data_IF_647155602829
#
_entry.id   IF_647155602829
#
_cell.length_a   1.000
_cell.length_b   1.000
_cell.length_c   1.000
_cell.angle_alpha   90.00
_cell.angle_beta   90.00
_cell.angle_gamma   90.00
#
_symmetry.space_group_name_H-M   'P 1'
#
loop_
_entity.id
_entity.type
_entity.pdbx_description
1 polymer ?
#
# COMPACT_ATOMS: atom_id res chain seq x y z
N UNK A 1 -11.08 -31.08 5.78
CA UNK A 1 -10.87 -30.66 4.42
C UNK A 1 -11.75 -29.56 3.89
N UNK A 2 -11.92 -28.62 3.60
CA UNK A 2 -12.92 -27.68 2.51
C UNK A 2 -12.96 -28.02 1.49
N UNK A 3 -14.24 -28.19 0.93
CA UNK A 3 -14.28 -29.17 -0.71
C UNK A 3 -13.97 -27.70 -1.43
N UNK A 4 -13.57 -27.49 -2.76
CA UNK A 4 -12.84 -27.26 -3.81
C UNK A 4 -14.13 -25.70 -3.74
N UNK A 5 -15.33 -26.40 -3.63
CA UNK A 5 -16.41 -25.32 -3.65
C UNK A 5 -16.35 -24.68 -2.48
N UNK A 6 -16.16 -25.35 -1.57
CA UNK A 6 -16.46 -24.07 -0.25
C UNK A 6 -15.10 -23.37 -0.01
N UNK A 7 -14.17 -23.36 -0.96
CA UNK A 7 -12.87 -22.34 -1.24
C UNK A 7 -13.28 -21.27 -1.93
N UNK A 8 -13.67 -21.79 -3.73
CA UNK A 8 -14.55 -20.81 -4.61
C UNK A 8 -16.02 -19.81 -3.31
N UNK A 9 -16.49 -20.43 -2.90
CA UNK A 9 -17.63 -19.58 -2.33
C UNK A 9 -17.03 -18.50 -1.30
N UNK A 10 -16.37 -18.86 -0.88
CA UNK A 10 -15.50 -18.02 0.44
C UNK A 10 -14.65 -16.62 -0.80
N UNK A 11 -14.02 -17.32 -1.45
CA UNK A 11 -12.81 -16.34 -2.27
C UNK A 11 -14.23 -15.41 -3.30
N UNK A 12 -15.00 -15.84 -3.88
CA UNK A 12 -16.60 -15.05 -4.23
C UNK A 12 -17.05 -13.61 -3.00
N UNK A 13 -17.23 -14.58 -2.16
CA UNK A 13 -17.77 -13.58 -0.99
C UNK A 13 -16.83 -12.68 -0.64
N UNK A 14 -15.49 -13.20 -0.59
CA UNK A 14 -14.28 -11.92 -0.19
C UNK A 14 -14.06 -11.03 -1.35
N UNK A 15 -14.77 -10.88 -2.14
CA UNK A 15 -14.44 -10.30 -3.98
C UNK A 15 -15.74 -9.57 -3.57
N UNK A 16 -16.74 -9.73 -3.10
CA UNK A 16 -18.00 -9.21 -3.37
C UNK A 16 -18.06 -7.63 -1.92
N UNK A 17 -16.95 -8.46 -1.01
CA UNK A 17 -16.88 -7.42 0.35
C UNK A 17 -15.85 -6.47 -0.27
N UNK A 18 -14.90 -6.95 -1.16
CA UNK A 18 -13.62 -5.78 -1.33
C UNK A 18 -14.45 -4.41 -2.53
N UNK A 19 -15.38 -5.32 -3.33
CA UNK A 19 -15.89 -3.99 -4.41
C UNK A 19 -17.06 -3.44 -3.43
N UNK A 20 -18.00 -3.86 -2.44
CA UNK A 20 -18.83 -2.84 -1.82
C UNK A 20 -18.18 -2.35 -1.09
N UNK A 21 -17.04 -2.42 -0.11
CA UNK A 21 -16.24 -1.24 0.71
C UNK A 21 -15.29 -0.31 -0.04
N UNK A 22 -15.17 -0.86 -1.33
CA UNK A 22 -14.25 0.17 -2.06
C UNK A 22 -15.02 1.24 -2.89
N UNK A 23 -16.43 0.33 -3.00
CA UNK A 23 -16.79 1.26 -3.93
C UNK A 23 -18.01 2.41 -3.19
N UNK A 24 -18.02 2.33 -1.57
CA UNK A 24 -18.74 3.03 -0.85
C UNK A 24 -17.94 4.12 -0.46
N UNK A 25 -16.45 3.11 -0.11
CA UNK A 25 -15.21 4.29 0.12
C UNK A 25 -15.38 5.74 -0.70
N UNK A 26 -15.03 5.34 -2.02
CA UNK A 26 -14.65 5.72 -3.16
C UNK A 26 -15.85 7.04 -3.64
N UNK A 27 -17.34 6.48 -3.41
CA UNK A 27 -18.05 7.89 -3.83
C UNK A 27 -17.91 8.65 -2.50
N UNK A 28 -18.03 8.28 -1.29
CA UNK A 28 -17.85 9.21 -0.39
C UNK A 28 -16.45 9.97 -0.17
N UNK A 29 -15.59 9.47 -0.37
CA UNK A 29 -14.14 10.29 -0.64
C UNK A 29 -13.90 11.57 -2.32
N UNK A 30 -15.03 10.53 -2.75
CA UNK A 30 -14.77 11.30 -4.38
C UNK A 30 -14.74 13.11 -4.38
N UNK A 31 -15.59 14.11 -3.73
CA UNK A 31 -15.15 15.44 -3.37
C UNK A 31 -14.13 16.06 -2.56
N UNK A 32 -13.80 14.91 -1.34
CA UNK A 32 -12.23 15.44 -1.25
C UNK A 32 -11.13 14.84 -2.13
N UNK A 33 -11.51 14.22 -3.26
CA UNK A 33 -10.11 13.41 -3.98
C UNK A 33 -10.00 14.45 -4.89
N UNK A 34 -11.41 15.30 -5.36
CA UNK A 34 -11.48 16.22 -6.64
C UNK A 34 -10.54 17.22 -5.59
N UNK A 35 -10.96 17.90 -4.41
CA UNK A 35 -10.24 18.98 -3.46
C UNK A 35 -8.39 18.87 -3.80
N UNK A 36 -8.01 17.68 -3.54
CA UNK A 36 -6.70 17.30 -2.99
C UNK A 36 -6.60 16.89 -4.33
N UNK A 37 -6.85 16.54 -5.57
CA UNK A 37 -6.61 16.45 -6.96
C UNK A 37 -5.66 17.97 -7.39
N UNK A 38 -7.25 18.84 -6.86
CA UNK A 38 -6.78 20.57 -7.97
C UNK A 38 -5.52 20.85 -6.46
N UNK A 39 -5.11 20.65 -5.25
CA UNK A 39 -4.44 21.22 -4.57
C UNK A 39 -3.12 20.71 -5.00
N UNK A 40 -2.93 19.72 -5.20
CA UNK A 40 -1.56 18.67 -5.97
C UNK A 40 -1.23 19.90 -7.45
N UNK A 41 -2.29 19.61 -8.02
CA UNK A 41 -2.04 19.93 -9.36
C UNK A 41 -1.64 21.55 -9.48
N UNK A 42 -2.69 22.77 -8.28
CA UNK A 42 -1.83 23.90 -8.36
C UNK A 42 -0.13 23.94 -7.43
N UNK A 43 -0.33 22.92 -7.00
CA UNK A 43 1.36 22.98 -6.38
C UNK A 43 2.65 22.59 -7.65
N UNK A 44 1.86 22.30 -8.90
CA UNK A 44 3.19 22.05 -10.10
C UNK A 44 3.21 20.56 -10.20
N UNK A 45 2.59 19.88 -9.64
CA UNK A 45 2.58 18.40 -9.85
C UNK A 45 1.35 17.60 -10.08
N UNK A 46 1.54 16.13 -11.14
CA UNK A 46 0.37 15.44 -11.40
C UNK A 46 -0.17 14.79 -9.78
N UNK A 47 -1.47 14.86 -9.85
CA UNK A 47 -2.20 14.25 -8.96
C UNK A 47 -2.32 12.97 -8.36
N UNK A 48 -1.87 12.45 -9.48
CA UNK A 48 -1.51 10.68 -9.66
C UNK A 48 -0.42 10.37 -9.67
N UNK A 49 0.49 9.43 -8.38
CA UNK A 49 1.69 8.61 -9.43
C UNK A 49 1.04 7.45 -9.14
N UNK A 50 1.68 6.56 -9.85
CA UNK A 50 1.94 5.43 -10.26
C UNK A 50 3.12 4.76 -10.09
N UNK A 51 3.21 3.87 -9.48
CA UNK A 51 4.33 3.07 -9.08
C UNK A 51 4.00 1.04 -9.29
N UNK A 52 5.02 0.70 -10.45
CA UNK A 52 4.51 -0.76 -10.75
C UNK A 52 5.26 -0.98 -9.82
N UNK A 53 3.96 -2.26 -8.78
CA UNK A 53 4.20 -3.36 -8.38
C UNK A 53 3.86 -4.90 -8.69
N UNK A 54 4.06 -5.87 -7.79
CA UNK A 54 3.81 -7.14 -7.89
C UNK A 54 2.49 -8.15 -7.24
N UNK A 55 1.86 -8.37 -7.81
CA UNK A 55 0.80 -8.81 -7.35
C UNK A 55 0.11 -10.41 -6.87
N UNK A 56 -0.99 -11.04 -7.41
CA UNK A 56 -1.46 -12.45 -7.13
C UNK A 56 -0.54 -12.92 -8.51
N UNK A 57 -0.04 -14.32 -8.62
CA UNK A 57 0.59 -15.24 -9.31
C UNK A 57 2.24 -14.31 -10.08
N UNK A 58 2.08 -13.23 -9.74
CA UNK A 58 3.90 -12.62 -10.51
C UNK A 58 3.14 -11.27 -11.15
N UNK A 59 1.77 -11.35 -11.71
CA UNK A 59 1.19 -10.26 -11.98
C UNK A 59 1.61 -8.76 -11.79
N UNK A 60 2.42 -8.04 -12.19
CA UNK A 60 2.50 -6.58 -11.98
C UNK A 60 1.34 -5.72 -12.62
N UNK A 61 0.77 -4.86 -11.97
CA UNK A 61 0.23 -3.71 -11.69
C UNK A 61 0.66 -2.29 -11.54
N UNK A 62 -0.01 -1.32 -11.75
CA UNK A 62 0.27 -0.17 -11.26
C UNK A 62 -0.27 0.29 -10.19
N UNK A 63 -0.08 0.37 -8.89
CA UNK A 63 0.15 0.51 -7.59
C UNK A 63 -0.51 1.95 -7.51
N UNK A 64 -1.74 2.40 -7.37
CA UNK A 64 -2.25 4.11 -7.19
C UNK A 64 -2.26 4.91 -5.85
N UNK A 65 -1.33 6.09 -6.20
CA UNK A 65 -1.21 7.20 -4.89
C UNK A 65 -1.43 8.14 -5.53
N UNK A 66 -2.16 8.87 -4.39
CA UNK A 66 -1.71 10.37 -4.54
C UNK A 66 -0.25 11.03 -4.54
N UNK A 67 0.20 11.78 -5.55
CA UNK A 67 1.45 12.69 -5.40
C UNK A 67 1.84 13.22 -4.24
N UNK A 68 2.97 12.80 -3.78
CA UNK A 68 3.33 13.35 -2.41
C UNK A 68 5.16 13.98 -2.25
N UNK A 69 5.50 13.86 -3.83
CA UNK A 69 6.71 14.20 -4.00
C UNK A 69 6.95 15.11 -4.86
N UNK A 70 8.06 15.45 -5.22
CA UNK A 70 8.87 16.40 -6.72
C UNK A 70 9.59 15.26 -7.42
N UNK A 71 9.85 15.17 -8.70
CA UNK A 71 10.68 14.31 -9.80
C UNK A 71 12.05 15.10 -9.21
N UNK A 72 12.97 14.21 -8.85
CA UNK A 72 14.29 14.21 -8.64
C UNK A 72 14.85 15.34 -10.06
N UNK A 73 14.36 15.99 -10.77
CA UNK A 73 15.00 17.06 -11.47
C UNK A 73 14.35 18.06 -11.01
N UNK A 74 13.54 17.94 -10.16
CA UNK A 74 12.39 19.05 -9.74
C UNK A 74 13.26 20.12 -8.50
N UNK A 75 14.34 19.51 -7.82
CA UNK A 75 15.24 19.84 -6.93
C UNK A 75 16.48 20.35 -6.96
N UNK A 76 17.00 20.75 -6.11
CA UNK A 76 18.40 21.22 -6.33
C UNK A 76 19.45 19.92 -6.81
N UNK A 77 20.67 20.29 -7.69
CA UNK A 77 21.41 19.66 -8.10
C UNK A 77 22.21 18.95 -7.31
N UNK A 78 22.51 19.95 -5.68
CA UNK A 78 23.95 19.32 -4.60
C UNK A 78 22.28 17.85 -4.24
N UNK A 79 21.15 18.45 -3.64
CA UNK A 79 20.21 17.75 -3.37
C UNK A 79 19.62 16.48 -4.15
N UNK A 80 20.02 16.25 -5.45
CA UNK A 80 19.68 15.26 -6.29
C UNK A 80 21.14 14.07 -5.76
N UNK A 81 21.89 14.63 -5.66
CA UNK A 81 23.10 14.05 -5.49
C UNK A 81 23.12 13.12 -3.88
N UNK A 82 22.94 13.93 -3.40
CA UNK A 82 22.61 13.10 -2.11
C UNK A 82 21.49 12.42 -1.75
N UNK A 83 20.13 12.91 -2.31
CA UNK A 83 18.96 11.94 -2.51
C UNK A 83 19.27 10.78 -2.85
N UNK A 84 19.97 10.30 -4.39
CA UNK A 84 20.76 9.27 -4.99
C UNK A 84 21.76 8.85 -3.69
N UNK A 85 22.63 8.98 -3.27
CA UNK A 85 23.87 8.46 -2.67
C UNK A 85 22.56 8.00 -1.20
N UNK A 86 21.76 8.60 -0.47
CA UNK A 86 20.83 7.95 0.48
C UNK A 86 20.09 6.90 0.22
N UNK A 87 19.62 6.95 -1.19
CA UNK A 87 18.87 5.65 -1.31
C UNK A 87 19.83 4.91 -1.87
N UNK A 88 20.84 4.45 -2.43
CA UNK A 88 21.89 3.34 -2.67
C UNK A 88 22.26 3.11 -1.67
N UNK A 89 22.38 3.70 -0.62
CA UNK A 89 22.91 3.55 0.51
C UNK A 89 22.33 2.78 1.85
N UNK A 90 21.40 3.70 1.71
CA UNK A 90 20.63 3.40 3.49
C UNK A 90 18.99 2.81 2.86
N UNK A 91 18.19 2.88 1.43
CA UNK A 91 17.43 2.65 0.60
C UNK A 91 15.98 3.58 1.47
N UNK A 92 16.60 4.57 1.75
CA UNK A 92 15.24 5.49 2.33
C UNK A 92 16.12 7.10 2.48
N UNK A 93 15.21 8.14 2.63
CA UNK A 93 16.40 9.81 2.42
C UNK A 93 15.70 10.10 3.86
N UNK A 94 16.37 10.08 4.51
CA UNK A 94 16.36 11.41 5.76
C UNK A 94 15.97 12.49 5.65
N UNK A 95 14.68 13.53 5.88
CA UNK A 95 14.33 14.68 5.54
C UNK A 95 14.41 14.90 3.84
N UNK A 96 13.69 13.92 3.45
CA UNK A 96 13.80 13.80 1.82
C UNK A 96 13.49 15.11 1.09
N UNK A 97 14.02 16.14 0.62
CA UNK A 97 13.82 17.45 -0.32
C UNK A 97 12.84 17.51 -1.31
N UNK A 98 11.70 16.03 -1.89
CA UNK A 98 11.00 16.22 -2.52
C UNK A 98 10.13 16.11 -1.93
N UNK A 99 9.70 15.78 -0.81
CA UNK A 99 8.27 15.93 0.29
C UNK A 99 8.12 17.16 0.12
N UNK A 100 6.72 17.57 -0.73
CA UNK A 100 5.85 18.48 -0.83
C UNK A 100 5.02 18.59 0.88
N UNK A 101 4.92 20.16 0.92
CA UNK A 101 4.30 20.44 2.42
C UNK A 101 2.72 19.67 2.11
N UNK A 102 2.00 19.21 1.65
CA UNK A 102 0.62 18.61 1.30
C UNK A 102 1.05 17.44 1.28
N UNK A 103 2.73 16.69 0.70
CA UNK A 103 2.97 15.47 0.40
C UNK A 103 3.30 15.13 1.85
N UNK A 104 3.71 15.75 2.70
CA UNK A 104 4.00 15.65 3.90
C UNK A 104 2.32 15.14 5.01
N UNK A 105 1.57 15.99 4.72
CA UNK A 105 0.60 15.93 5.60
C UNK A 105 -0.36 14.43 4.60
N UNK A 106 0.01 14.04 3.68
CA UNK A 106 -0.98 13.23 2.55
C UNK A 106 -0.30 11.95 3.48
N UNK A 107 0.70 11.90 3.43
CA UNK A 107 1.54 10.62 4.10
C UNK A 107 1.46 9.87 5.42
N UNK A 108 1.54 11.42 6.04
CA UNK A 108 1.32 10.91 7.90
C UNK A 108 0.20 10.58 8.11
N UNK A 109 -0.57 11.17 7.17
CA UNK A 109 -2.02 10.59 7.30
C UNK A 109 -3.04 9.02 6.23
N UNK A 110 -2.17 8.75 6.03
CA UNK A 110 -2.07 7.49 4.52
C UNK A 110 -2.80 7.73 3.96
N UNK A 111 -3.54 8.96 3.76
CA UNK A 111 -4.67 9.96 2.57
C UNK A 111 -3.34 9.03 1.22
N UNK A 112 -2.28 9.47 0.86
CA UNK A 112 -1.88 9.29 -0.27
C UNK A 112 -1.87 7.61 -0.94
N UNK A 113 -2.12 7.05 -0.23
CA UNK A 113 -2.66 5.61 -0.19
C UNK A 113 -4.18 5.13 -0.58
N UNK A 114 -4.84 6.24 -0.14
CA UNK A 114 -6.36 6.05 -0.87
C UNK A 114 -6.64 5.88 -2.14
N UNK A 115 -6.14 6.70 -3.41
CA UNK A 115 -6.34 6.00 -4.93
C UNK A 115 -5.96 4.28 -5.12
N UNK A 116 -5.79 3.51 -4.11
CA UNK A 116 -5.34 2.11 -3.89
C UNK A 116 -7.04 1.83 -3.87
N UNK A 117 -7.91 2.03 -3.63
CA UNK A 117 -9.37 1.79 -3.47
C UNK A 117 -9.96 1.87 -4.96
N UNK A 118 -9.44 2.10 -6.06
CA UNK A 118 -9.35 1.73 -7.30
C UNK A 118 -8.90 0.49 -8.27
N UNK A 119 -7.78 0.23 -7.59
CA UNK A 119 -6.96 -0.98 -7.89
C UNK A 119 -7.63 -2.31 -6.92
N UNK A 120 -8.27 -2.41 -5.86
CA UNK A 120 -8.93 -2.75 -5.48
C UNK A 120 -10.69 -2.99 -6.16
N UNK A 121 -11.22 -1.99 -6.82
CA UNK A 121 -12.07 -2.23 -7.77
C UNK A 121 -12.03 -2.94 -8.94
N UNK A 122 -10.88 -3.02 -9.59
CA UNK A 122 -9.90 -3.75 -10.82
C UNK A 122 -9.54 -4.76 -10.00
N UNK A 123 -9.19 -5.59 -8.91
CA UNK A 123 -9.39 -6.38 -8.85
C UNK A 123 -7.43 -6.92 -9.12
N UNK A 124 -6.90 -5.96 -9.00
CA UNK A 124 -5.62 -6.00 -8.63
C UNK A 124 -5.42 -6.29 -7.24
N UNK A 125 -6.14 -5.20 -6.49
CA UNK A 125 -5.08 -5.61 -4.97
C UNK A 125 -7.18 -6.21 -3.90
N UNK A 126 -6.92 -6.47 -3.26
CA UNK A 126 -7.78 -6.60 -1.86
C UNK A 126 -7.77 -5.31 -0.61
N UNK A 127 -8.79 -5.28 -0.14
CA UNK A 127 -9.09 -4.55 0.88
C UNK A 127 -7.93 -4.90 1.74
N UNK A 128 -7.44 -6.28 2.23
CA UNK A 128 -6.94 -7.02 3.09
C UNK A 128 -5.42 -7.90 2.68
N UNK A 129 -4.58 -7.89 2.83
CA UNK A 129 -3.54 -8.15 2.17
C UNK A 129 -1.80 -8.00 2.46
N UNK A 130 -0.92 -8.75 2.01
CA UNK A 130 0.36 -8.34 2.06
C UNK A 130 0.72 -6.86 1.25
N UNK A 131 1.35 -5.88 2.04
CA UNK A 131 1.80 -4.58 0.92
C UNK A 131 2.24 -5.35 -0.19
N UNK A 132 1.85 -4.41 -1.21
CA UNK A 132 2.71 -4.39 -2.46
C UNK A 132 4.02 -4.30 -2.87
N UNK A 133 4.57 -4.92 -3.39
CA UNK A 133 6.09 -5.17 -3.49
C UNK A 133 6.02 -4.74 -4.80
N UNK A 134 7.77 -4.37 -4.80
CA UNK A 134 8.61 -4.14 -6.65
C UNK A 134 9.08 -5.53 -6.69
N UNK A 135 9.50 -5.66 -7.76
CA UNK A 135 10.07 -6.37 -8.61
C UNK A 135 11.36 -6.97 -7.76
N UNK A 136 12.29 -5.79 -7.55
CA UNK A 136 13.27 -5.70 -6.81
C UNK A 136 13.17 -6.22 -5.48
N UNK A 137 12.37 -6.21 -4.65
CA UNK A 137 12.08 -6.38 -3.40
C UNK A 137 11.72 -8.03 -3.25
N UNK A 138 11.33 -8.69 -4.30
CA UNK A 138 11.19 -10.38 -4.47
C UNK A 138 11.73 -11.20 -3.59
N UNK A 139 13.70 -10.49 -4.01
CA UNK A 139 14.73 -11.31 -4.07
C UNK A 139 14.62 -11.32 -2.51
N UNK A 140 14.43 -10.42 -1.66
CA UNK A 140 14.29 -10.03 0.00
C UNK A 140 13.42 -11.00 0.28
N UNK A 141 12.17 -11.42 -0.22
CA UNK A 141 11.32 -12.59 0.29
C UNK A 141 11.80 -13.92 0.21
N UNK A 142 13.17 -14.36 -0.45
CA UNK A 142 13.70 -16.09 -0.85
C UNK A 142 12.36 -16.72 -1.12
N UNK A 143 12.62 -17.70 -0.64
CA UNK A 143 11.66 -18.98 -0.42
C UNK A 143 10.35 -18.31 -0.38
N UNK A 144 10.28 -18.07 0.68
CA UNK A 144 8.77 -17.21 0.96
C UNK A 144 8.38 -16.24 0.10
N UNK A 145 8.78 -16.12 -1.19
CA UNK A 145 7.99 -15.54 -2.53
C UNK A 145 6.54 -16.04 -2.91
N UNK A 146 6.41 -17.45 -3.31
CA UNK A 146 5.64 -18.79 -3.78
C UNK A 146 4.36 -18.31 -2.77
N UNK A 147 4.67 -17.83 -1.15
CA UNK A 147 3.26 -17.68 -0.25
C UNK A 147 3.14 -16.30 -0.22
N UNK A 148 3.42 -15.21 -0.86
CA UNK A 148 3.62 -14.07 -0.86
C UNK A 148 2.67 -13.64 -2.07
N UNK A 149 2.96 -14.37 -3.15
CA UNK A 149 2.44 -14.72 -4.61
C UNK A 149 0.91 -15.42 -4.95
N UNK A 150 0.87 -16.40 -3.79
CA UNK A 150 -0.49 -16.62 -3.89
C UNK A 150 -1.33 -16.21 -3.24
N UNK A 151 -1.58 -14.45 -3.05
CA UNK A 151 -2.37 -13.67 -2.32
C UNK A 151 -2.68 -12.27 -2.98
N UNK A 152 -3.84 -12.12 -3.50
CA UNK A 152 -3.52 -10.74 -3.50
C UNK A 152 -3.45 -9.62 -2.64
N UNK A 153 -2.54 -8.47 -2.90
CA UNK A 153 -1.76 -7.36 -1.74
C UNK A 153 -2.59 -6.66 -1.37
N UNK A 154 -2.75 -6.26 -0.37
CA UNK A 154 -3.89 -5.01 0.23
C UNK A 154 -3.47 -3.72 0.55
N UNK A 155 -4.78 -3.27 0.43
CA UNK A 155 -4.64 -1.27 1.16
C UNK A 155 -3.76 -1.85 2.50
N UNK A 156 -4.58 -2.98 3.30
CA UNK A 156 -4.23 -3.10 4.67
C UNK A 156 -3.77 -4.51 4.76
N UNK A 157 -2.97 -4.61 6.03
CA UNK A 157 -2.50 -6.25 6.24
C UNK A 157 -1.78 -6.24 7.46
N UNK A 158 -1.54 -7.61 7.99
CA UNK A 158 -0.81 -7.86 9.18
C UNK A 158 0.29 -7.08 9.77
N UNK A 159 0.96 -6.95 8.74
CA UNK A 159 2.32 -6.02 9.29
C UNK A 159 1.88 -4.59 10.03
N UNK A 160 0.83 -4.50 8.52
CA UNK A 160 0.80 -2.82 8.41
C UNK A 160 -0.01 -2.14 10.26
N UNK A 161 -0.18 -3.44 11.13
CA UNK A 161 -1.30 -3.13 12.51
C UNK A 161 -0.23 -3.84 13.28
N UNK A 162 1.03 -4.26 13.20
CA UNK A 162 1.91 -5.11 13.91
C UNK A 162 3.27 -3.98 14.33
N UNK A 163 3.41 -3.15 14.26
CA UNK A 163 4.40 -2.10 14.38
C UNK A 163 4.68 -1.35 13.01
N UNK A 164 4.39 -1.17 11.68
CA UNK A 164 4.65 -0.04 10.81
C UNK A 164 6.35 -0.31 10.59
N UNK A 165 6.13 1.30 10.38
CA UNK A 165 7.67 1.46 10.11
C UNK A 165 8.75 0.99 11.08
N UNK A 166 8.54 0.45 12.20
CA UNK A 166 9.44 0.14 13.35
C UNK A 166 9.96 -0.93 13.42
N UNK A 167 8.93 -2.18 12.44
CA UNK A 167 9.12 -3.26 11.88
C UNK A 167 10.53 -3.82 10.79
N UNK A 168 11.32 -4.37 11.33
CA UNK A 168 12.73 -4.78 10.51
C UNK A 168 11.72 -6.15 8.83
N UNK A 169 12.55 -5.09 7.98
CA UNK A 169 11.78 -5.75 6.67
C UNK A 169 11.99 -7.61 6.57
N UNK A 170 12.87 -8.24 7.60
CA UNK A 170 12.48 -9.91 7.81
C UNK A 170 11.51 -10.51 8.48
N UNK A 171 11.44 -9.56 9.40
CA UNK A 171 10.36 -9.82 10.07
C UNK A 171 8.82 -8.90 9.35
N UNK A 172 8.43 -8.26 8.66
CA UNK A 172 7.47 -7.89 7.86
C UNK A 172 7.23 -9.40 6.71
N UNK A 173 8.41 -9.59 5.88
CA UNK A 173 8.55 -11.14 5.40
C UNK A 173 8.19 -11.94 6.45
N UNK A 174 8.05 -12.40 7.04
CA UNK A 174 7.46 -13.46 8.10
C UNK A 174 6.46 -12.76 8.62
N UNK A 175 5.96 -12.47 8.39
CA UNK A 175 4.02 -11.64 8.87
C UNK A 175 3.40 -11.63 7.71
N UNK A 176 4.24 -11.43 6.13
CA UNK A 176 3.17 -11.30 5.01
C UNK A 176 3.04 -12.83 4.83
N UNK A 177 4.18 -13.80 5.20
CA UNK A 177 4.86 -15.30 4.64
C UNK A 177 3.76 -16.02 5.57
N UNK A 178 3.04 -15.87 6.86
CA UNK A 178 2.27 -15.89 7.97
C UNK A 178 0.96 -15.92 7.22
N UNK A 179 0.49 -14.51 7.01
CA UNK A 179 -0.68 -13.78 6.59
C UNK A 179 -1.11 -15.29 5.70
N UNK A 180 0.00 -15.21 4.19
CA UNK A 180 -0.66 -15.81 3.11
C UNK A 180 -1.03 -17.12 3.65
N UNK A 181 -0.24 -18.14 4.87
CA UNK A 181 -0.73 -19.45 4.88
C UNK A 181 -1.73 -19.86 6.18
N UNK A 182 -1.82 -18.98 7.07
CA UNK A 182 -3.12 -18.72 8.03
C UNK A 182 -4.03 -18.11 8.16
N UNK A 183 -4.16 -17.21 6.86
CA UNK A 183 -5.43 -15.87 6.86
C UNK A 183 -6.65 -16.56 7.31
N UNK A 184 -7.48 -16.24 8.16
CA UNK A 184 -9.24 -16.88 8.51
C UNK A 184 -9.55 -15.43 8.47
N UNK A 185 -11.22 -15.24 8.48
CA UNK A 185 -12.21 -14.40 8.32
C UNK A 185 -12.17 -13.69 9.53
N UNK A 186 -11.72 -14.05 10.78
CA UNK A 186 -11.58 -13.84 11.99
C UNK A 186 -10.42 -12.96 11.78
N UNK A 187 -9.37 -13.12 11.29
CA UNK A 187 -7.86 -12.55 11.52
C UNK A 187 -8.07 -11.00 10.12
N UNK A 188 -8.97 -11.38 9.64
CA UNK A 188 -9.38 -10.19 8.57
C UNK A 188 -9.90 -9.35 9.23
N UNK A 189 -10.85 -9.20 9.63
CA UNK A 189 -11.64 -8.41 10.49
C UNK A 189 -11.03 -8.06 12.15
N UNK A 190 -10.58 -8.31 12.37
CA UNK A 190 -9.39 -7.87 13.26
C UNK A 190 -8.07 -6.70 13.05
N UNK A 191 -7.91 -7.30 11.17
CA UNK A 191 -7.07 -6.29 10.68
C UNK A 191 -7.68 -5.40 10.22
N UNK A 192 -8.80 -5.51 9.96
CA UNK A 192 -9.69 -4.15 9.65
C UNK A 192 -9.98 -3.26 10.60
N UNK A 193 -10.62 -3.79 11.71
CA UNK A 193 -10.62 -2.72 12.81
C UNK A 193 -9.75 -2.34 13.63
N UNK A 194 -7.99 -3.12 13.47
CA UNK A 194 -7.24 -2.18 13.99
C UNK A 194 -6.43 -1.22 13.15
N UNK A 195 -7.06 -2.00 11.69
CA UNK A 195 -6.46 -0.51 11.02
C UNK A 195 -7.18 0.49 11.04
N UNK A 196 -8.45 0.53 11.17
CA UNK A 196 -9.34 2.00 11.49
C UNK A 196 -8.64 2.98 12.91
N UNK A 197 -8.79 1.96 14.08
CA UNK A 197 -8.11 2.38 15.35
C UNK A 197 -6.09 2.94 14.55
N UNK A 198 -5.29 2.40 13.86
CA UNK A 198 -4.23 2.69 13.81
C UNK A 198 -4.19 4.26 13.04
N UNK A 199 -5.29 4.54 12.22
CA UNK A 199 -4.84 5.49 11.00
C UNK A 199 -5.58 6.56 11.77
N UNK A 200 -7.11 6.57 12.48
CA UNK A 200 -7.64 7.29 13.52
C UNK A 200 -6.44 8.03 13.98
N UNK A 201 -5.58 7.33 14.68
CA UNK A 201 -4.57 7.66 15.88
C UNK A 201 -3.40 7.79 15.95
N UNK A 202 -3.24 7.57 14.32
CA UNK A 202 -1.55 8.16 13.62
C UNK A 202 -0.56 7.00 14.08
N UNK A 203 -0.71 6.20 14.60
CA UNK A 203 0.66 5.45 14.74
C UNK A 203 1.34 5.01 13.99
N UNK A 204 2.68 5.05 14.45
CA UNK A 204 3.75 4.68 13.34
C UNK A 204 3.46 5.15 12.04
N UNK A 205 3.25 6.10 11.92
CA UNK A 205 3.06 7.18 10.56
C UNK A 205 4.58 8.05 10.89
N UNK A 206 5.59 7.67 10.05
CA UNK A 206 6.18 8.75 9.30
C UNK A 206 6.67 9.28 8.04
#
# INVERSE_FOLDING_TARGET
HASTASRVHEMLKMRFFDILIASIFLIIACPFFIILSILIWTSGSKPFFKHKRVGLNGKEFYCLKFTSMKGLNEIEEAEQERVIFELDHFGKVNNDPRVTKIGNFIRKTSIDETPQFFNVLKGDMSLIGPRPITKAEMKIYGTKIKSYLSVKPGITGLWQISGRSNTTYSRRVAIDHYYALKRTRRMKIMIMMKTVYVVLFMKGAQ
#
